data_IF_415684751299
#
_entry.id   IF_415684751299
#
_cell.length_a   1.000
_cell.length_b   1.000
_cell.length_c   1.000
_cell.angle_alpha   90.00
_cell.angle_beta   90.00
_cell.angle_gamma   90.00
#
_symmetry.space_group_name_H-M   'P 1'
#
loop_
_entity.id
_entity.type
_entity.pdbx_description
1 polymer ?
#
# COMPACT_ATOMS: atom_id res chain seq x y z
N UNK A 1 9.30 12.45 16.48
CA UNK A 1 10.47 12.51 16.73
C UNK A 1 11.10 12.23 17.98
N UNK A 2 12.37 11.57 18.73
CA UNK A 2 12.46 11.31 19.97
C UNK A 2 14.00 10.62 20.45
N UNK A 3 14.47 10.95 21.52
CA UNK A 3 15.69 10.67 21.90
C UNK A 3 15.95 9.02 22.33
N UNK A 4 16.54 8.47 22.05
CA UNK A 4 17.02 7.35 22.48
C UNK A 4 18.14 6.96 23.02
N UNK A 5 17.60 6.20 24.26
CA UNK A 5 19.51 6.38 25.20
C UNK A 5 19.46 5.02 25.46
N UNK A 6 20.55 4.31 25.65
CA UNK A 6 20.59 2.79 25.98
C UNK A 6 22.00 2.32 25.84
N UNK A 7 21.99 0.89 25.43
CA UNK A 7 23.44 0.42 25.57
C UNK A 7 23.82 0.76 24.09
N UNK A 8 25.14 0.48 24.14
CA UNK A 8 25.80 1.19 22.46
C UNK A 8 25.36 0.52 21.90
N UNK A 9 25.22 0.30 20.43
CA UNK A 9 24.97 0.12 19.20
C UNK A 9 25.93 -0.74 18.68
N UNK A 10 25.85 -2.09 18.65
CA UNK A 10 26.47 -2.92 17.96
C UNK A 10 26.42 -3.16 16.20
N UNK A 11 26.99 -3.50 15.82
CA UNK A 11 26.65 -3.37 13.77
C UNK A 11 25.41 -4.44 13.58
N UNK A 12 24.93 -5.16 14.39
CA UNK A 12 23.73 -6.31 14.44
C UNK A 12 22.66 -4.81 14.41
N UNK A 13 22.70 -4.27 15.21
CA UNK A 13 21.31 -3.16 16.00
C UNK A 13 21.47 -2.47 14.86
N UNK A 14 22.64 -1.71 14.36
CA UNK A 14 22.44 -0.81 13.58
C UNK A 14 21.89 -1.12 12.02
N UNK A 15 22.58 -2.19 11.87
CA UNK A 15 21.78 -2.61 10.71
C UNK A 15 20.43 -3.05 10.38
N UNK A 16 20.15 -3.48 11.90
CA UNK A 16 18.24 -3.75 11.73
C UNK A 16 17.59 -2.59 11.99
N UNK A 17 18.28 -1.12 12.76
CA UNK A 17 17.77 0.07 12.41
C UNK A 17 17.21 0.31 10.92
N UNK A 18 18.53 0.40 10.18
CA UNK A 18 18.71 0.60 9.06
C UNK A 18 17.34 0.26 8.15
N UNK A 19 17.40 -1.23 8.44
CA UNK A 19 16.30 -1.98 7.32
C UNK A 19 14.93 -1.51 8.24
N UNK A 20 14.75 -1.63 9.01
CA UNK A 20 13.29 -1.05 9.59
C UNK A 20 12.96 0.50 9.21
N UNK A 21 14.03 1.16 8.93
CA UNK A 21 13.93 2.24 8.19
C UNK A 21 13.27 2.65 6.91
N UNK A 22 14.64 1.24 6.11
CA UNK A 22 14.24 1.19 4.95
C UNK A 22 12.57 0.74 4.29
N UNK A 23 12.62 -0.63 5.38
CA UNK A 23 10.95 -1.67 5.08
C UNK A 23 9.76 -0.12 5.37
N UNK A 24 9.84 0.66 6.08
CA UNK A 24 8.99 1.75 6.66
C UNK A 24 8.70 2.54 5.59
N UNK A 25 9.74 3.15 5.13
CA UNK A 25 9.71 3.77 4.11
C UNK A 25 9.27 3.79 2.14
N UNK A 26 10.12 2.34 2.18
CA UNK A 26 9.34 1.34 0.99
C UNK A 26 7.47 1.28 1.15
N UNK A 27 7.55 0.55 2.38
CA UNK A 27 5.55 0.25 2.08
C UNK A 27 5.07 1.52 2.98
N UNK A 28 4.47 1.51 4.11
CA UNK A 28 4.01 2.50 4.68
C UNK A 28 4.30 4.38 4.21
N UNK A 29 5.45 4.24 3.86
CA UNK A 29 5.95 5.84 3.30
C UNK A 29 5.84 5.78 1.69
N UNK A 30 5.59 4.60 1.28
CA UNK A 30 4.56 4.64 -0.28
C UNK A 30 6.01 5.45 -1.00
N UNK A 31 7.33 4.66 -0.76
CA UNK A 31 8.82 5.03 -1.47
C UNK A 31 9.21 6.84 -1.06
N UNK A 32 9.08 6.47 0.28
CA UNK A 32 8.88 7.87 0.96
C UNK A 32 8.53 8.91 0.69
N UNK A 33 7.55 9.07 -0.38
CA UNK A 33 6.62 10.19 -0.80
C UNK A 33 5.64 10.91 0.65
N UNK A 34 5.76 9.45 1.95
CA UNK A 34 4.50 10.33 3.12
C UNK A 34 5.28 10.08 4.26
N UNK A 35 6.50 9.43 4.26
CA UNK A 35 6.86 9.46 5.51
C UNK A 35 8.86 8.93 5.12
N UNK A 36 9.31 9.97 5.55
CA UNK A 36 10.38 10.00 5.53
C UNK A 36 11.07 9.61 7.13
N UNK A 37 12.49 8.89 7.05
CA UNK A 37 12.94 8.71 8.39
C UNK A 37 14.54 8.78 8.63
N UNK A 38 14.89 9.55 9.76
CA UNK A 38 16.41 9.82 9.97
C UNK A 38 16.49 9.44 11.59
N UNK A 39 18.17 8.81 11.25
CA UNK A 39 18.53 8.45 12.84
C UNK A 39 20.10 9.23 12.99
N UNK A 40 20.06 10.29 13.85
CA UNK A 40 21.24 10.93 14.36
C UNK A 40 22.24 10.58 15.11
N UNK A 41 23.06 10.62 15.40
CA UNK A 41 24.16 10.82 16.31
C UNK A 41 23.62 11.82 17.69
N UNK A 42 23.07 12.01 18.74
CA UNK A 42 22.77 13.14 19.19
C UNK A 42 23.23 13.77 19.82
N UNK A 43 24.68 13.51 20.55
CA UNK A 43 25.87 13.99 21.37
C UNK A 43 26.33 14.87 20.28
N UNK A 44 26.06 14.40 19.07
CA UNK A 44 26.74 15.93 18.14
C UNK A 44 26.20 17.24 17.50
N UNK A 45 24.88 17.11 17.73
CA UNK A 45 24.03 18.37 17.84
C UNK A 45 23.82 19.43 18.65
N UNK A 46 23.53 20.59 17.81
CA UNK A 46 22.83 21.62 18.60
C UNK A 46 21.67 21.91 18.82
N UNK A 47 21.20 22.16 20.31
CA UNK A 47 19.31 22.41 20.12
C UNK A 47 19.10 23.99 19.95
N UNK A 48 17.81 24.52 19.27
CA UNK A 48 17.07 23.08 18.93
C UNK A 48 16.89 23.08 17.56
N UNK A 49 16.49 21.94 16.77
CA UNK A 49 16.49 21.93 15.58
C UNK A 49 15.66 22.50 14.89
N UNK A 50 16.01 22.77 13.52
CA UNK A 50 14.65 23.45 12.81
C UNK A 50 14.59 22.67 11.77
N UNK A 51 13.38 22.26 11.18
CA UNK A 51 13.04 21.57 9.82
C UNK A 51 12.10 23.20 9.08
N UNK A 52 12.44 23.44 7.82
CA UNK A 52 12.36 24.64 7.18
C UNK A 52 12.06 24.27 5.56
N UNK A 53 11.70 25.18 4.91
CA UNK A 53 11.77 24.68 3.38
C UNK A 53 12.63 26.19 2.67
N UNK A 54 13.71 25.87 1.81
CA UNK A 54 14.60 26.61 1.67
C UNK A 54 14.66 26.66 0.33
N UNK A 55 15.19 27.77 -0.80
CA UNK A 55 15.28 28.02 -2.03
C UNK A 55 16.74 26.83 -2.50
N UNK A 56 16.53 25.61 -3.60
CA UNK A 56 17.32 24.82 -4.00
C UNK A 56 19.08 25.01 -3.35
N UNK A 57 19.27 26.13 -4.08
CA UNK A 57 20.58 26.78 -4.65
C UNK A 57 21.19 27.45 -2.56
N UNK A 58 20.36 27.58 -2.21
CA UNK A 58 20.69 28.25 -0.93
C UNK A 58 21.41 27.52 0.39
N UNK A 59 22.00 26.03 0.27
CA UNK A 59 22.47 25.28 1.41
C UNK A 59 23.06 24.43 0.62
N UNK A 60 24.53 24.09 1.04
CA UNK A 60 25.16 23.28 0.54
C UNK A 60 25.52 22.41 2.01
N UNK A 61 25.48 21.13 1.40
CA UNK A 61 26.73 20.19 2.31
C UNK A 61 27.14 18.83 1.64
N UNK A 62 27.75 17.86 2.70
CA UNK A 62 27.89 16.72 2.18
C UNK A 62 27.25 15.47 2.46
N UNK A 63 26.36 15.21 0.93
CA UNK A 63 25.38 13.91 1.16
C UNK A 63 26.24 12.92 1.61
N UNK A 64 25.35 11.64 2.37
CA UNK A 64 25.91 10.61 2.45
C UNK A 64 26.72 10.29 1.21
N UNK A 65 27.51 9.09 1.35
CA UNK A 65 28.61 8.70 0.80
C UNK A 65 28.68 9.67 -0.71
N UNK A 66 28.64 11.04 -0.69
CA UNK A 66 28.93 11.82 -0.91
C UNK A 66 30.59 12.76 -1.68
N UNK A 67 31.28 12.85 -2.48
CA UNK A 67 32.84 13.47 -2.65
C UNK A 67 33.29 15.09 -1.94
N UNK A 68 31.82 15.70 -2.14
CA UNK A 68 31.89 17.11 -1.72
C UNK A 68 30.95 17.70 -1.44
N UNK A 69 30.92 18.92 -1.57
CA UNK A 69 29.93 19.75 -0.72
C UNK A 69 28.88 20.23 -1.89
N UNK A 70 27.90 19.99 -2.18
CA UNK A 70 26.29 20.09 -3.21
C UNK A 70 25.40 21.08 -2.80
N UNK A 71 24.50 21.87 -3.39
CA UNK A 71 23.16 22.56 -2.86
C UNK A 71 22.44 21.52 -3.57
N UNK A 72 21.03 21.74 -3.00
CA UNK A 72 19.88 20.30 -2.96
C UNK A 72 19.39 20.41 -4.74
N UNK A 73 20.05 21.12 -5.50
CA UNK A 73 19.88 20.92 -7.01
C UNK A 73 20.72 20.37 -7.56
N UNK A 74 22.05 20.56 -7.22
CA UNK A 74 23.09 19.63 -7.62
C UNK A 74 22.97 18.09 -7.05
N UNK A 75 22.31 17.58 -5.49
CA UNK A 75 22.08 16.23 -5.50
C UNK A 75 21.27 15.71 -6.34
N UNK A 76 19.85 16.58 -6.36
CA UNK A 76 18.96 15.74 -6.91
C UNK A 76 19.36 15.72 -8.62
N UNK A 77 20.38 15.96 -9.35
CA UNK A 77 20.59 16.60 -10.51
C UNK A 77 21.63 14.88 -10.32
N UNK A 78 22.53 14.79 -9.71
CA UNK A 78 23.69 14.75 -9.67
C UNK A 78 24.24 12.77 -8.81
N UNK A 79 23.44 12.92 -8.20
CA UNK A 79 23.24 11.66 -6.25
C UNK A 79 22.77 10.75 -6.99
N UNK A 80 23.48 9.48 -6.84
CA UNK A 80 22.52 8.15 -6.95
C UNK A 80 20.53 8.46 -6.28
N UNK A 81 20.90 8.69 -4.94
CA UNK A 81 19.79 9.04 -4.05
C UNK A 81 19.22 10.09 -4.63
N UNK A 82 19.54 11.09 -4.89
CA UNK A 82 18.51 12.40 -5.68
C UNK A 82 17.87 12.08 -7.14
N UNK A 83 18.96 11.24 -8.12
CA UNK A 83 17.88 10.72 -9.03
C UNK A 83 17.02 9.51 -8.36
N UNK A 84 17.40 8.90 -7.64
CA UNK A 84 16.17 7.80 -7.36
C UNK A 84 14.44 8.61 -6.63
N UNK A 85 15.26 9.51 -5.92
CA UNK A 85 14.23 10.39 -5.54
C UNK A 85 13.33 11.99 -5.60
N UNK A 86 14.14 12.10 -6.81
CA UNK A 86 13.85 13.57 -7.46
C UNK A 86 12.38 13.37 -7.70
N UNK A 87 11.69 12.70 -8.22
CA UNK A 87 10.19 12.62 -8.32
C UNK A 87 9.42 13.26 -6.96
N UNK A 88 9.88 12.79 -6.18
CA UNK A 88 8.85 12.86 -4.60
C UNK A 88 8.94 14.84 -4.78
N UNK A 89 10.10 15.70 -4.90
CA UNK A 89 9.93 17.04 -5.04
C UNK A 89 10.10 17.75 -6.35
N UNK A 90 9.44 17.09 -7.36
CA UNK A 90 8.80 17.74 -8.83
C UNK A 90 7.77 18.73 -8.65
N UNK A 91 8.39 19.94 -9.77
CA UNK A 91 7.38 21.17 -9.09
C UNK A 91 6.99 22.12 -8.66
N UNK A 92 8.01 21.21 -7.32
CA UNK A 92 7.79 22.63 -6.08
C UNK A 92 8.98 23.59 -6.12
N UNK A 93 9.02 24.96 -5.71
CA UNK A 93 10.54 25.98 -5.39
C UNK A 93 10.94 26.08 -4.57
N UNK A 94 10.38 25.23 -3.62
CA UNK A 94 11.39 24.75 -2.30
C UNK A 94 11.42 23.75 -1.65
N UNK A 95 12.56 23.56 -0.63
CA UNK A 95 12.62 22.12 -0.53
C UNK A 95 13.19 22.17 1.01
N UNK A 96 12.72 20.89 1.45
CA UNK A 96 12.74 20.91 3.32
C UNK A 96 14.65 20.52 3.61
N UNK A 97 14.86 21.37 4.78
CA UNK A 97 15.59 21.16 5.03
C UNK A 97 15.87 20.80 6.23
N UNK A 98 16.39 19.83 7.07
CA UNK A 98 16.84 19.54 8.90
C UNK A 98 18.01 20.14 9.58
N UNK A 99 18.19 21.02 10.17
CA UNK A 99 19.37 21.70 10.96
C UNK A 99 19.25 21.85 11.83
N UNK A 100 20.54 21.90 12.54
CA UNK A 100 20.96 22.29 14.18
C UNK A 100 20.81 23.65 14.16
N UNK A 101 20.74 24.39 15.23
CA UNK A 101 21.17 25.63 15.83
C UNK A 101 22.54 26.49 15.26
N UNK A 102 23.01 25.53 15.47
CA UNK A 102 24.72 25.86 14.51
C UNK A 102 24.44 26.27 12.87
N UNK A 103 23.20 25.86 12.80
CA UNK A 103 23.25 25.85 10.92
C UNK A 103 23.77 25.06 9.65
N UNK A 104 24.18 23.29 10.86
CA UNK A 104 24.74 22.30 9.84
C UNK A 104 23.45 21.80 9.38
N UNK A 105 23.67 21.11 8.39
CA UNK A 105 22.62 19.83 7.82
C UNK A 105 22.69 18.95 8.31
N UNK A 106 21.49 17.85 8.78
CA UNK A 106 21.19 16.83 9.77
C UNK A 106 20.92 16.49 7.87
N UNK A 107 19.95 16.48 7.53
CA UNK A 107 19.29 16.22 6.40
C UNK A 107 18.46 16.91 5.27
N UNK A 108 18.37 16.30 3.74
CA UNK A 108 17.69 17.26 3.09
C UNK A 108 16.05 15.87 2.75
N UNK A 109 15.48 15.72 3.48
CA UNK A 109 14.21 14.90 3.43
C UNK A 109 13.41 15.03 2.27
N UNK A 110 13.09 14.03 1.77
CA UNK A 110 12.83 12.45 1.75
C UNK A 110 14.32 11.79 1.29
N UNK A 111 15.38 12.83 0.93
CA UNK A 111 16.09 12.39 -0.25
C UNK A 111 16.67 11.85 0.18
N UNK A 112 18.38 12.42 1.48
CA UNK A 112 19.46 11.56 1.61
C UNK A 112 19.90 12.70 3.05
N UNK A 113 20.35 11.93 3.69
CA UNK A 113 21.25 12.56 5.07
C UNK A 113 22.38 13.15 4.95
N UNK A 114 23.17 13.86 5.78
CA UNK A 114 24.39 14.07 5.42
C UNK A 114 25.55 13.38 5.90
N UNK A 115 26.86 13.43 5.47
CA UNK A 115 28.00 12.52 5.83
C UNK A 115 28.30 12.71 7.25
N UNK A 116 28.29 13.95 7.76
CA UNK A 116 29.00 14.27 9.00
C UNK A 116 27.69 13.81 10.19
N UNK A 117 26.65 14.73 10.81
CA UNK A 117 25.75 14.71 11.56
C UNK A 117 24.29 14.01 11.31
N UNK A 118 24.45 13.45 9.87
CA UNK A 118 23.27 12.65 9.19
C UNK A 118 23.61 11.08 9.59
N UNK A 119 25.04 10.75 9.90
CA UNK A 119 25.02 9.36 10.24
C UNK A 119 25.38 8.58 11.44
N UNK A 120 24.62 7.67 12.11
CA UNK A 120 24.58 7.07 13.19
C UNK A 120 25.80 5.27 13.10
N UNK A 121 26.79 5.63 14.31
CA UNK A 121 27.75 4.70 14.09
C UNK A 121 27.35 3.01 15.25
N UNK A 122 28.56 2.20 15.10
CA UNK A 122 28.90 1.51 16.36
C UNK A 122 29.42 1.99 17.61
N UNK A 123 28.88 1.66 18.56
CA UNK A 123 29.53 2.37 19.87
C UNK A 123 28.56 3.80 20.21
N UNK A 124 27.82 4.27 19.72
CA UNK A 124 26.88 5.38 20.01
C UNK A 124 25.69 4.49 21.03
N UNK A 125 25.57 5.45 22.12
CA UNK A 125 24.80 5.43 23.34
C UNK A 125 23.68 5.97 23.20
N UNK A 126 23.25 6.83 22.48
CA UNK A 126 22.40 7.74 22.17
C UNK A 126 22.39 8.54 20.89
N UNK A 127 20.96 7.90 20.31
CA UNK A 127 20.59 8.86 18.88
C UNK A 127 19.20 9.58 19.27
N UNK A 128 19.11 10.67 18.10
CA UNK A 128 18.08 10.74 17.90
C UNK A 128 17.43 10.36 16.60
N UNK A 129 15.87 9.69 16.90
CA UNK A 129 15.11 9.33 15.68
C UNK A 129 14.35 10.96 15.07
N UNK A 130 14.01 10.74 14.09
CA UNK A 130 13.24 11.82 13.24
C UNK A 130 12.55 11.19 12.18
N UNK A 131 11.40 11.76 12.12
CA UNK A 131 10.36 11.51 10.81
C UNK A 131 9.69 12.54 10.48
N UNK A 132 9.66 12.55 9.30
CA UNK A 132 8.94 14.24 8.45
C UNK A 132 8.50 13.49 7.09
N UNK A 133 7.10 14.03 7.16
CA UNK A 133 5.84 13.59 5.75
C UNK A 133 4.59 14.20 5.77
N UNK A 134 4.24 14.38 4.71
CA UNK A 134 2.83 14.96 4.34
C UNK A 134 1.79 14.17 5.16
N UNK A 135 1.88 13.04 6.00
CA UNK A 135 0.67 11.85 6.40
C UNK A 135 1.18 12.41 8.08
N UNK A 136 0.50 12.84 8.59
CA UNK A 136 0.75 13.00 9.84
C UNK A 136 0.49 11.67 10.93
N UNK A 137 -0.46 10.98 10.38
CA UNK A 137 -1.03 10.08 10.99
C UNK A 137 0.14 8.43 10.26
N UNK A 138 1.20 8.48 9.12
CA UNK A 138 1.78 7.47 9.33
C UNK A 138 3.38 7.88 9.74
N UNK A 139 3.65 9.45 9.91
CA UNK A 139 4.83 10.15 10.35
C UNK A 139 4.43 9.40 12.20
N UNK A 140 3.54 9.52 12.73
CA UNK A 140 3.32 9.57 14.21
C UNK A 140 3.16 8.14 14.65
N UNK A 141 2.41 7.14 13.71
CA UNK A 141 2.94 5.71 13.89
C UNK A 141 4.14 4.97 13.47
N UNK A 142 4.98 5.37 12.47
CA UNK A 142 6.38 5.36 12.34
C UNK A 142 7.23 5.49 13.91
N UNK A 143 6.71 7.06 13.89
CA UNK A 143 7.50 7.47 15.18
C UNK A 143 7.60 6.43 16.50
N UNK A 144 5.67 5.84 16.43
CA UNK A 144 5.13 5.12 18.33
C UNK A 144 5.92 3.52 17.70
N UNK A 145 6.01 3.01 16.80
CA UNK A 145 6.54 1.90 15.99
C UNK A 145 8.54 1.87 16.26
N UNK A 146 8.65 2.64 16.08
CA UNK A 146 10.58 2.74 16.44
C UNK A 146 10.30 2.79 18.13
N UNK A 147 9.67 3.89 18.46
CA UNK A 147 9.78 4.06 20.27
C UNK A 147 9.30 2.85 21.16
N UNK A 148 8.40 2.04 20.21
CA UNK A 148 8.37 0.66 20.99
C UNK A 148 9.30 -0.15 20.45
N UNK A 149 9.62 -0.63 19.38
CA UNK A 149 10.87 -1.74 19.01
C UNK A 149 12.13 -1.00 20.13
N UNK A 150 12.72 0.20 20.30
CA UNK A 150 13.81 0.23 20.91
C UNK A 150 13.41 0.12 22.82
N UNK A 151 12.54 0.72 22.98
CA UNK A 151 11.96 0.41 24.37
C UNK A 151 11.95 -1.52 25.09
N UNK A 152 11.44 -2.27 24.02
CA UNK A 152 11.42 -3.52 23.68
C UNK A 152 12.95 -3.84 23.77
N UNK A 153 13.84 -3.29 23.57
CA UNK A 153 15.21 -3.37 23.20
C UNK A 153 15.88 -2.97 24.59
N UNK A 154 15.33 -2.17 26.04
CA UNK A 154 15.75 -1.65 26.76
C UNK A 154 16.50 0.00 26.95
N UNK A 155 15.74 0.22 25.59
CA UNK A 155 16.30 1.87 25.39
C UNK A 155 15.13 2.60 26.41
N UNK A 156 15.34 3.75 26.76
CA UNK A 156 14.79 4.96 27.22
C UNK A 156 14.39 5.78 26.92
N UNK A 157 13.47 5.96 26.11
CA UNK A 157 12.69 6.99 25.00
C UNK A 157 12.73 8.41 25.56
N UNK A 158 13.31 9.38 25.20
CA UNK A 158 12.93 10.79 25.84
C UNK A 158 11.88 11.44 24.80
N UNK A 159 11.21 12.07 25.06
CA UNK A 159 10.43 12.87 24.07
C UNK A 159 10.68 14.19 23.78
N UNK A 160 10.79 14.09 22.38
CA UNK A 160 10.76 15.98 22.11
C UNK A 160 9.44 16.92 21.90
N UNK A 161 10.15 17.94 22.51
CA UNK A 161 8.76 18.99 21.83
C UNK A 161 8.85 19.68 20.47
N UNK A 162 7.67 19.30 19.60
CA UNK A 162 7.83 19.94 18.79
C UNK A 162 6.90 21.24 18.26
N UNK A 163 7.36 22.48 17.85
CA UNK A 163 6.75 23.48 17.99
C UNK A 163 6.86 23.44 16.35
N UNK A 164 5.33 23.68 16.13
CA UNK A 164 4.61 23.98 14.83
C UNK A 164 4.40 25.21 14.88
N UNK A 165 3.87 26.06 14.19
CA UNK A 165 3.01 27.01 13.57
C UNK A 165 1.97 27.75 14.15
N UNK A 166 1.10 26.61 14.81
CA UNK A 166 -0.01 26.87 15.29
C UNK A 166 0.00 25.84 16.16
N UNK A 167 0.33 24.88 17.51
CA UNK A 167 0.10 24.18 18.26
C UNK A 167 2.05 23.89 18.75
N UNK A 168 2.35 23.22 19.76
CA UNK A 168 3.33 22.68 20.56
C UNK A 168 2.65 21.07 20.36
N UNK A 169 3.81 19.94 20.01
CA UNK A 169 3.32 19.03 20.25
C UNK A 169 4.05 18.03 21.27
N UNK A 170 3.75 17.06 21.93
CA UNK A 170 4.95 16.22 22.91
C UNK A 170 5.44 14.95 21.87
N UNK A 171 6.32 14.12 21.13
CA UNK A 171 6.48 13.21 20.33
C UNK A 171 7.80 12.22 21.10
N UNK A 172 7.56 10.87 21.03
CA UNK A 172 6.24 10.43 20.41
C UNK A 172 5.28 10.31 20.77
N UNK A 173 3.93 10.38 19.97
CA UNK A 173 2.53 10.09 20.39
C UNK A 173 2.30 8.89 21.03
N UNK A 174 2.38 8.44 21.99
CA UNK A 174 1.93 7.24 22.82
C UNK A 174 0.84 7.20 23.34
N UNK A 175 -0.21 7.56 22.78
CA UNK A 175 -1.81 7.45 23.58
C UNK A 175 -2.21 6.58 22.76
N UNK A 176 -2.57 5.68 24.01
CA UNK A 176 -3.67 4.18 23.38
C UNK A 176 -5.07 4.54 22.96
N UNK A 177 -5.40 4.12 22.57
CA UNK A 177 -6.57 3.76 21.51
C UNK A 177 -7.55 2.99 22.42
N UNK A 178 -8.72 3.21 22.92
CA UNK A 178 -9.87 2.72 23.60
C UNK A 178 -10.92 1.85 22.74
N UNK A 179 -11.10 0.54 22.72
CA UNK A 179 -12.43 -0.04 22.10
C UNK A 179 -13.21 -1.09 23.02
N UNK A 180 -14.36 -1.20 22.46
CA UNK A 180 -15.37 -1.72 23.58
C UNK A 180 -15.11 -2.96 22.72
N UNK A 181 -15.49 -4.12 23.24
CA UNK A 181 -15.67 -5.59 22.31
C UNK A 181 -17.02 -6.36 23.40
N UNK A 182 -17.49 -6.55 23.42
CA UNK A 182 -18.70 -7.50 23.89
C UNK A 182 -17.70 -9.11 24.02
N UNK A 183 -18.01 -9.81 24.91
CA UNK A 183 -17.99 -11.38 24.87
C UNK A 183 -18.20 -12.01 24.45
N UNK A 184 -19.70 -11.69 24.22
CA UNK A 184 -20.45 -12.16 23.67
C UNK A 184 -20.94 -12.07 21.80
N UNK A 185 -20.33 -10.80 21.50
CA UNK A 185 -20.46 -10.49 20.07
C UNK A 185 -18.84 -11.81 19.74
N UNK A 186 -17.59 -11.46 20.36
CA UNK A 186 -16.48 -11.54 19.98
C UNK A 186 -16.55 -13.78 20.04
N UNK A 187 -17.53 -14.17 21.05
CA UNK A 187 -18.34 -15.74 20.68
C UNK A 187 -19.05 -16.05 20.13
N UNK A 188 -19.75 -14.85 19.30
CA UNK A 188 -20.96 -15.17 18.13
C UNK A 188 -20.29 -15.51 17.27
N UNK A 189 -19.28 -14.59 16.54
CA UNK A 189 -18.27 -13.78 15.76
C UNK A 189 -17.34 -14.85 15.01
N UNK A 190 -16.71 -15.76 16.28
CA UNK A 190 -15.88 -16.43 15.85
C UNK A 190 -16.41 -17.98 16.09
N UNK A 191 -17.82 -18.32 16.63
CA UNK A 191 -18.55 -19.25 16.99
C UNK A 191 -17.70 -20.46 17.82
N UNK A 192 -17.00 -19.42 19.00
CA UNK A 192 -16.39 -20.34 20.05
C UNK A 192 -16.76 -19.64 21.39
N UNK A 193 -17.05 -20.56 22.52
CA UNK A 193 -17.47 -20.24 23.91
C UNK A 193 -16.20 -19.50 24.64
N UNK A 194 -16.49 -17.88 24.72
CA UNK A 194 -15.73 -17.19 25.59
C UNK A 194 -16.32 -16.86 26.83
N UNK A 195 -14.96 -16.78 27.62
CA UNK A 195 -15.73 -16.19 29.19
C UNK A 195 -14.75 -14.85 29.44
N UNK A 196 -15.26 -13.80 30.05
CA UNK A 196 -14.12 -12.67 30.15
C UNK A 196 -12.24 -12.88 30.49
N UNK A 197 -12.30 -14.33 31.11
CA UNK A 197 -11.35 -14.40 31.76
C UNK A 197 -10.63 -14.96 30.40
N UNK A 198 -10.79 -15.71 29.67
CA UNK A 198 -10.81 -16.14 28.46
C UNK A 198 -10.08 -15.43 27.64
N UNK A 199 -11.32 -14.43 26.96
CA UNK A 199 -11.12 -13.16 26.34
C UNK A 199 -10.12 -12.21 26.90
N UNK A 200 -9.57 -12.01 27.81
CA UNK A 200 -8.19 -10.93 28.42
C UNK A 200 -7.22 -11.86 28.09
N UNK A 201 -6.90 -13.13 28.48
CA UNK A 201 -5.96 -13.84 27.84
C UNK A 201 -5.33 -13.81 26.69
N UNK A 202 -6.41 -13.99 26.09
CA UNK A 202 -6.47 -13.84 24.46
C UNK A 202 -6.03 -12.47 23.84
N UNK A 203 -6.48 -11.50 24.30
CA UNK A 203 -6.39 -9.91 24.05
C UNK A 203 -4.68 -9.75 24.27
N UNK A 204 -3.92 -10.52 25.46
CA UNK A 204 -2.77 -10.37 26.38
C UNK A 204 -1.61 -11.00 25.18
N UNK A 205 -2.11 -12.09 24.46
CA UNK A 205 -1.23 -13.09 23.65
C UNK A 205 -0.78 -11.87 22.44
N UNK A 206 -2.28 -11.63 22.09
CA UNK A 206 -2.43 -10.28 21.28
C UNK A 206 -1.51 -9.35 20.99
N UNK A 207 -1.19 -8.59 22.41
CA UNK A 207 -0.67 -7.72 22.86
C UNK A 207 -1.55 -6.68 23.49
N UNK A 208 -2.92 -6.35 23.12
CA UNK A 208 -3.53 -5.94 23.43
C UNK A 208 -3.95 -5.89 25.01
N UNK A 209 -4.26 -4.22 25.57
CA UNK A 209 -4.35 -3.92 27.06
C UNK A 209 -5.77 -4.25 27.65
N UNK A 210 -5.97 -4.71 28.49
CA UNK A 210 -7.46 -4.51 29.01
C UNK A 210 -7.75 -3.76 30.64
N UNK A 211 -8.65 -2.61 30.45
CA UNK A 211 -8.30 -1.36 31.51
C UNK A 211 -9.69 -0.93 31.13
N UNK A 212 -10.65 -0.73 32.58
CA UNK A 212 -11.86 0.45 32.62
C UNK A 212 -12.91 -0.75 32.07
N UNK A 213 -12.99 -2.14 31.68
CA UNK A 213 -13.94 -2.36 30.55
C UNK A 213 -13.37 -1.99 29.26
N UNK A 214 -12.41 -1.61 29.22
CA UNK A 214 -12.63 -1.51 27.66
C UNK A 214 -11.00 -2.12 27.24
N UNK A 215 -11.01 -2.36 25.97
CA UNK A 215 -9.40 -2.88 25.44
C UNK A 215 -8.47 -1.37 25.37
N UNK A 216 -7.50 -1.25 25.79
CA UNK A 216 -6.36 -0.69 25.18
C UNK A 216 -5.66 -0.82 23.81
N UNK A 217 -5.91 -0.10 22.99
CA UNK A 217 -5.04 -0.33 21.91
C UNK A 217 -3.75 0.18 21.90
N UNK A 218 -2.35 -0.08 21.58
CA UNK A 218 -1.08 0.48 22.07
C UNK A 218 -0.95 1.35 20.93
N UNK A 219 -0.54 2.51 20.73
CA UNK A 219 -0.28 3.89 19.81
C UNK A 219 0.34 3.31 18.48
N UNK A 220 0.91 2.21 18.40
CA UNK A 220 1.82 1.15 17.05
C UNK A 220 0.52 0.23 16.71
N UNK A 221 -0.26 -0.28 17.58
CA UNK A 221 -1.22 -0.96 16.22
C UNK A 221 -2.23 0.20 15.77
N UNK A 222 -1.96 0.68 14.82
CA UNK A 222 -2.94 1.20 14.22
C UNK A 222 -3.70 0.57 12.79
N UNK A 223 -3.48 -0.72 12.94
CA UNK A 223 -4.59 -1.93 11.91
C UNK A 223 -5.70 -1.70 12.54
N UNK A 224 -5.51 -1.81 13.77
CA UNK A 224 -7.00 -1.36 14.84
C UNK A 224 -8.08 -0.09 14.78
N UNK A 225 -8.90 -0.25 13.43
CA UNK A 225 -10.08 0.64 13.50
C UNK A 225 -11.43 0.19 14.01
N UNK A 226 -11.59 -0.45 14.05
CA UNK A 226 -13.03 -1.50 14.06
C UNK A 226 -13.14 -2.30 15.08
N UNK A 227 -14.09 -2.52 16.56
CA UNK A 227 -14.25 -4.02 17.42
C UNK A 227 -14.07 -5.09 16.91
N UNK A 228 -14.45 -5.46 15.46
CA UNK A 228 -13.73 -6.65 14.03
C UNK A 228 -12.54 -6.93 14.51
N UNK A 229 -11.41 -6.18 14.48
CA UNK A 229 -10.44 -5.98 14.25
C UNK A 229 -9.67 -6.79 15.37
N UNK A 230 -10.58 -6.47 16.54
CA UNK A 230 -9.85 -7.25 17.83
C UNK A 230 -10.36 -8.30 18.02
N UNK A 231 -11.53 -8.93 17.26
CA UNK A 231 -12.26 -9.82 17.38
C UNK A 231 -11.19 -11.29 16.84
N UNK A 232 -11.03 -10.35 15.54
CA UNK A 232 -9.81 -11.17 14.86
C UNK A 232 -8.48 -11.50 15.43
N UNK A 233 -8.30 -10.48 15.83
CA UNK A 233 -6.46 -11.24 16.96
C UNK A 233 -7.04 -11.79 17.85
N UNK A 234 -8.36 -11.68 19.05
CA UNK A 234 -8.61 -13.18 19.78
C UNK A 234 -9.01 -14.37 19.24
N UNK A 235 -9.42 -14.60 17.98
CA UNK A 235 -9.56 -15.64 16.55
C UNK A 235 -7.91 -16.09 16.48
N UNK A 236 -6.98 -14.89 16.46
CA UNK A 236 -5.72 -15.45 15.59
C UNK A 236 -5.22 -16.02 17.27
N UNK A 237 -5.24 -15.20 18.23
CA UNK A 237 -4.69 -15.90 19.56
C UNK A 237 -5.18 -17.21 19.97
N UNK A 238 -6.19 -17.57 19.58
CA UNK A 238 -7.20 -18.41 20.14
C UNK A 238 -7.06 -19.91 19.09
N UNK A 239 -6.10 -19.42 18.12
CA UNK A 239 -5.49 -20.59 16.90
C UNK A 239 -6.98 -20.83 16.29
N UNK A 240 -7.09 -20.75 15.17
CA UNK A 240 -7.97 -20.94 13.73
C UNK A 240 -8.28 -22.54 13.64
N UNK A 241 -7.10 -23.43 14.05
CA UNK A 241 -7.06 -24.81 14.08
C UNK A 241 -8.00 -25.61 15.17
N UNK A 242 -8.62 -24.97 16.07
CA UNK A 242 -8.69 -25.17 17.33
C UNK A 242 -10.81 -24.52 16.91
N UNK A 243 -10.87 -24.04 16.39
CA UNK A 243 -12.25 -23.65 15.73
C UNK A 243 -13.12 -25.02 15.38
N UNK A 244 -14.18 -25.42 15.81
CA UNK A 244 -14.78 -26.42 15.15
C UNK A 244 -15.48 -25.72 14.16
N UNK A 245 -16.18 -27.01 13.29
CA UNK A 245 -17.00 -26.36 11.81
C UNK A 245 -18.49 -26.00 12.84
N UNK A 246 -19.33 -25.10 12.71
CA UNK A 246 -20.72 -24.85 12.52
C UNK A 246 -21.71 -25.25 11.10
N UNK A 247 -22.74 -25.80 11.82
CA UNK A 247 -23.95 -26.26 10.94
C UNK A 247 -24.34 -25.09 10.44
N UNK A 248 -24.36 -24.92 9.13
CA UNK A 248 -25.32 -24.26 8.23
C UNK A 248 -26.40 -23.65 9.02
N UNK A 249 -26.66 -22.52 9.15
CA UNK A 249 -27.91 -21.94 9.63
C UNK A 249 -28.91 -21.30 8.97
N UNK A 250 -28.71 -21.53 7.44
CA UNK A 250 -29.07 -20.81 6.10
C UNK A 250 -29.57 -21.79 5.26
N UNK A 251 -30.89 -22.29 4.41
CA UNK A 251 -30.97 -23.20 3.79
C UNK A 251 -31.59 -22.47 2.35
N UNK A 252 -30.72 -22.93 1.15
CA UNK A 252 -31.11 -22.20 -0.12
C UNK A 252 -30.62 -22.76 -1.08
N UNK A 253 -31.39 -23.37 -2.42
CA UNK A 253 -31.52 -24.34 -3.67
C UNK A 253 -30.75 -23.10 -3.97
N UNK A 254 -29.50 -24.26 -4.59
CA UNK A 254 -28.94 -23.25 -5.80
C UNK A 254 -29.47 -23.79 -7.11
N UNK A 255 -29.53 -22.96 -8.13
CA UNK A 255 -30.04 -22.84 -9.42
C UNK A 255 -29.10 -22.35 -10.57
N UNK A 256 -29.03 -22.76 -11.21
CA UNK A 256 -28.51 -21.93 -12.45
C UNK A 256 -29.35 -20.85 -13.26
N UNK A 257 -28.20 -19.56 -13.24
CA UNK A 257 -29.46 -18.55 -14.77
C UNK A 257 -29.65 -19.38 -15.60
N UNK A 258 -31.05 -18.83 -16.39
CA UNK A 258 -31.89 -19.47 -17.61
C UNK A 258 -30.65 -19.20 -18.66
N UNK A 259 -29.56 -18.51 -18.45
CA UNK A 259 -28.10 -18.20 -19.66
C UNK A 259 -27.57 -18.87 -19.37
N UNK A 260 -27.08 -19.87 -18.29
CA UNK A 260 -25.83 -20.77 -18.26
C UNK A 260 -26.48 -21.91 -18.81
N UNK A 261 -27.70 -21.78 -18.21
CA UNK A 261 -28.69 -23.33 -18.65
C UNK A 261 -28.71 -23.47 -20.63
N UNK A 262 -28.94 -22.38 -20.73
CA UNK A 262 -29.06 -22.48 -22.41
C UNK A 262 -27.35 -22.66 -23.31
N UNK A 263 -26.80 -22.06 -22.61
CA UNK A 263 -25.30 -21.87 -22.68
C UNK A 263 -24.77 -23.41 -22.87
N UNK A 264 -24.72 -24.22 -21.71
CA UNK A 264 -24.46 -25.36 -21.70
C UNK A 264 -25.03 -26.48 -22.69
N UNK A 265 -26.47 -26.10 -22.80
CA UNK A 265 -27.49 -26.69 -23.99
C UNK A 265 -26.59 -26.47 -25.00
N UNK A 266 -26.21 -25.66 -25.69
CA UNK A 266 -25.37 -24.81 -26.88
C UNK A 266 -24.37 -25.62 -27.05
N UNK A 267 -23.00 -25.62 -26.11
CA UNK A 267 -22.19 -26.85 -25.28
C UNK A 267 -22.54 -28.00 -26.18
N UNK A 268 -23.34 -28.56 -25.35
CA UNK A 268 -23.23 -30.06 -25.99
C UNK A 268 -23.99 -30.56 -26.86
N UNK A 269 -24.58 -29.25 -27.70
CA UNK A 269 -25.18 -29.94 -29.20
C UNK A 269 -23.77 -29.50 -30.02
N UNK A 270 -22.98 -28.56 -30.16
CA UNK A 270 -21.88 -28.32 -30.52
C UNK A 270 -20.66 -29.55 -30.53
N UNK A 271 -20.63 -30.21 -28.97
CA UNK A 271 -19.77 -31.25 -28.82
C UNK A 271 -20.58 -32.69 -29.34
N UNK A 272 -22.45 -32.61 -29.69
CA UNK A 272 -22.61 -33.74 -30.18
C UNK A 272 -22.36 -34.09 -31.24
N UNK A 273 -21.91 -32.66 -32.09
CA UNK A 273 -21.79 -32.58 -33.49
C UNK A 273 -20.31 -32.44 -33.96
N UNK A 274 -19.54 -32.89 -32.91
CA UNK A 274 -18.54 -33.65 -33.18
C UNK A 274 -17.33 -31.93 -33.25
N UNK A 275 -17.82 -30.97 -32.93
CA UNK A 275 -16.70 -29.89 -32.78
C UNK A 275 -16.35 -29.96 -31.35
N UNK A 276 -15.00 -29.32 -31.85
CA UNK A 276 -14.07 -29.16 -29.99
C UNK A 276 -14.08 -27.77 -30.17
N UNK A 277 -14.37 -27.21 -28.87
CA UNK A 277 -14.58 -26.32 -27.77
C UNK A 277 -13.53 -26.01 -28.02
N UNK A 278 -12.85 -24.24 -27.80
CA UNK A 278 -12.36 -23.85 -27.60
C UNK A 278 -12.21 -22.50 -26.83
N UNK A 279 -11.44 -22.11 -25.62
CA UNK A 279 -11.36 -21.14 -24.56
C UNK A 279 -10.08 -20.18 -25.18
N UNK A 280 -10.39 -18.88 -26.14
CA UNK A 280 -9.47 -17.86 -26.38
C UNK A 280 -9.47 -16.84 -25.23
N UNK A 281 -8.79 -16.16 -25.04
CA UNK A 281 -8.02 -15.19 -24.07
C UNK A 281 -9.33 -14.05 -24.30
N UNK A 282 -9.42 -13.35 -23.09
CA UNK A 282 -10.90 -12.14 -23.15
C UNK A 282 -9.69 -11.07 -23.79
N UNK A 283 -8.71 -10.67 -23.15
CA UNK A 283 -7.40 -9.87 -23.41
C UNK A 283 -6.86 -10.30 -24.86
N UNK A 284 -6.84 -9.42 -25.77
CA UNK A 284 -5.87 -9.43 -27.14
C UNK A 284 -5.28 -7.83 -27.50
N UNK A 285 -5.60 -8.01 -28.82
CA UNK A 285 -5.01 -6.61 -29.69
C UNK A 285 -6.02 -5.91 -30.94
N UNK A 286 -6.20 -4.98 -30.89
CA UNK A 286 -6.65 -4.36 -32.13
C UNK A 286 -6.15 -4.85 -33.66
N UNK A 287 -4.81 -5.71 -34.02
CA UNK A 287 -4.35 -5.84 -34.33
C UNK A 287 -5.29 -7.46 -34.98
N UNK A 288 -4.90 -8.42 -33.97
CA UNK A 288 -6.00 -9.99 -34.02
C UNK A 288 -7.48 -9.11 -34.45
N UNK A 289 -7.80 -8.48 -33.81
CA UNK A 289 -9.74 -7.88 -33.88
C UNK A 289 -9.72 -7.75 -35.19
N UNK A 290 -8.85 -7.03 -35.97
CA UNK A 290 -9.56 -5.92 -36.80
C UNK A 290 -8.40 -5.92 -38.13
N UNK A 291 -7.10 -5.46 -37.85
CA UNK A 291 -6.57 -5.13 -39.03
C UNK A 291 -6.31 -6.80 -39.50
N UNK A 292 -6.30 -7.94 -38.90
CA UNK A 292 -5.89 -9.02 -39.51
C UNK A 292 -7.24 -9.63 -40.13
N UNK A 293 -8.80 -9.27 -39.71
CA UNK A 293 -9.78 -9.53 -40.47
C UNK A 293 -10.41 -8.48 -41.21
N UNK A 294 -9.27 -7.57 -41.23
CA UNK A 294 -9.76 -6.69 -42.60
C UNK A 294 -11.03 -5.75 -42.07
N UNK A 295 -11.48 -5.86 -40.72
CA UNK A 295 -12.62 -5.11 -40.43
C UNK A 295 -12.58 -3.74 -39.34
N UNK A 296 -13.89 -2.90 -39.50
CA UNK A 296 -13.45 -1.83 -38.99
C UNK A 296 -13.65 -1.86 -37.17
N UNK A 297 -13.01 -1.04 -36.29
CA UNK A 297 -13.41 -1.42 -34.95
C UNK A 297 -14.55 -0.76 -34.77
N UNK A 298 -15.39 -1.83 -34.02
CA UNK A 298 -16.89 -1.75 -33.87
C UNK A 298 -17.24 -1.03 -32.30
N UNK A 299 -15.94 -0.02 -31.60
CA UNK A 299 -16.02 -0.22 -30.05
C UNK A 299 -15.34 -0.88 -29.39
N UNK A 300 -14.07 -1.12 -29.13
CA UNK A 300 -13.62 -2.12 -28.48
C UNK A 300 -12.91 -0.92 -27.44
N UNK A 301 -12.90 -1.75 -25.88
CA UNK A 301 -12.83 -1.81 -24.59
C UNK A 301 -11.22 -2.07 -24.69
N UNK A 302 -10.68 -0.20 -24.50
CA UNK A 302 -9.01 -0.29 -25.04
C UNK A 302 -8.92 -0.24 -23.13
N UNK A 303 -7.08 -0.77 -22.87
CA UNK A 303 -6.41 -0.73 -21.59
C UNK A 303 -5.85 0.26 -21.84
N UNK A 304 -5.68 1.06 -21.06
CA UNK A 304 -5.01 2.36 -20.89
C UNK A 304 -3.39 2.51 -20.57
N UNK A 305 -3.03 1.67 -19.58
CA UNK A 305 -1.88 0.82 -19.44
C UNK A 305 -1.49 -0.65 -19.32
N UNK A 306 -1.29 -0.86 -20.29
CA UNK A 306 -0.63 -2.58 -20.75
C UNK A 306 0.68 -2.99 -20.87
N UNK A 307 0.94 -3.67 -20.42
CA UNK A 307 2.62 -4.20 -20.35
C UNK A 307 2.77 -5.01 -21.70
N UNK A 308 2.19 -5.66 -22.67
CA UNK A 308 2.46 -5.84 -23.81
C UNK A 308 0.76 -5.52 -25.24
N UNK A 309 1.54 -5.07 -26.09
CA UNK A 309 0.41 -4.76 -27.09
C UNK A 309 -0.63 -6.36 -27.19
N UNK A 310 -0.47 -7.73 -27.40
CA UNK A 310 -0.96 -8.66 -27.41
C UNK A 310 -2.22 -8.50 -26.47
N UNK A 311 -1.83 -7.80 -25.16
CA UNK A 311 -3.32 -7.74 -24.21
C UNK A 311 -4.01 -6.20 -24.17
N UNK A 312 -3.62 -5.67 -25.55
CA UNK A 312 -4.00 -3.72 -25.29
C UNK A 312 -5.59 -3.94 -25.20
N UNK A 313 -6.14 -4.94 -25.21
CA UNK A 313 -7.53 -4.24 -25.70
C UNK A 313 -8.80 -5.33 -25.14
N UNK A 314 -10.16 -5.80 -24.78
CA UNK A 314 -10.87 -6.62 -24.52
C UNK A 314 -11.71 -7.09 -25.58
N UNK A 315 -11.91 -8.32 -25.74
CA UNK A 315 -12.33 -9.02 -27.48
C UNK A 315 -13.58 -8.53 -27.17
N UNK A 316 -14.18 -7.72 -28.48
CA UNK A 316 -15.60 -7.40 -28.62
C UNK A 316 -16.05 -8.53 -29.67
N UNK A 317 -15.45 -9.85 -30.29
CA UNK A 317 -16.06 -10.57 -30.71
C UNK A 317 -15.02 -11.89 -30.63
N UNK A 318 -15.77 -13.28 -30.88
CA UNK A 318 -14.84 -14.55 -30.45
C UNK A 318 -14.61 -15.15 -31.93
N UNK A 319 -14.90 -14.52 -33.33
CA UNK A 319 -14.16 -15.16 -34.74
C UNK A 319 -12.60 -14.58 -34.83
N UNK A 320 -12.19 -13.99 -34.66
CA UNK A 320 -10.75 -13.30 -34.77
C UNK A 320 -9.77 -14.31 -34.24
N UNK A 321 -10.35 -14.66 -32.98
CA UNK A 321 -9.78 -15.82 -31.92
C UNK A 321 -9.76 -17.16 -32.38
N UNK A 322 -11.01 -17.80 -33.18
CA UNK A 322 -11.09 -19.10 -33.62
C UNK A 322 -10.24 -18.89 -35.01
N UNK A 323 -10.34 -18.08 -35.79
CA UNK A 323 -9.46 -17.71 -36.78
C UNK A 323 -7.99 -17.69 -36.68
N UNK A 324 -7.82 -17.23 -35.29
CA UNK A 324 -6.41 -17.39 -34.96
C UNK A 324 -5.52 -18.86 -34.62
N UNK A 325 -6.55 -19.50 -34.17
CA UNK A 325 -6.36 -21.03 -33.70
C UNK A 325 -6.42 -21.79 -34.54
N UNK A 326 -7.27 -21.79 -36.01
CA UNK A 326 -7.02 -22.45 -37.33
C UNK A 326 -5.87 -22.13 -37.74
N UNK A 327 -5.56 -20.82 -38.10
CA UNK A 327 -3.84 -20.61 -38.45
C UNK A 327 -3.01 -20.52 -37.93
N UNK A 328 -2.98 -20.95 -36.77
CA UNK A 328 -1.91 -21.71 -35.93
C UNK A 328 -1.93 -23.01 -36.23
N UNK A 329 -2.69 -23.90 -36.48
CA UNK A 329 -3.43 -25.51 -36.63
C UNK A 329 -3.62 -26.01 -38.24
N UNK A 330 -2.62 -25.02 -39.04
CA UNK A 330 -2.48 -25.05 -40.30
C UNK A 330 -2.24 -26.78 -40.65
N UNK A 331 -0.99 -27.45 -39.62
CA UNK A 331 -0.74 -28.73 -39.62
C UNK A 331 -1.47 -29.76 -39.55
N UNK A 332 -2.88 -29.49 -38.38
CA UNK A 332 -3.68 -30.60 -38.50
C UNK A 332 -4.70 -30.75 -39.42
N UNK A 333 -4.99 -32.35 -39.88
CA UNK A 333 -5.45 -32.86 -40.58
C UNK A 333 -6.98 -31.75 -40.77
N UNK A 334 -7.41 -31.74 -41.71
CA UNK A 334 -8.77 -30.92 -42.15
C UNK A 334 -9.76 -32.37 -42.35
N UNK A 335 -11.35 -31.94 -42.19
CA UNK A 335 -11.90 -30.78 -41.60
C UNK A 335 -11.93 -30.44 -39.77
N UNK A 336 -11.32 -29.10 -39.73
CA UNK A 336 -11.14 -29.14 -38.07
C UNK A 336 -12.12 -28.12 -38.14
N UNK A 337 -13.03 -28.71 -37.12
CA UNK A 337 -14.60 -28.14 -36.23
C UNK A 337 -14.22 -27.17 -34.89
N UNK A 338 -14.04 -26.06 -35.26
CA UNK A 338 -13.94 -25.40 -33.80
C UNK A 338 -15.72 -24.94 -33.42
N UNK A 339 -15.92 -24.46 -32.39
CA UNK A 339 -16.36 -23.05 -31.20
C UNK A 339 -15.84 -22.91 -30.26
N UNK A 340 -16.34 -21.59 -30.25
CA UNK A 340 -16.50 -21.12 -29.08
C UNK A 340 -17.68 -20.37 -28.27
N UNK A 341 -17.18 -20.54 -27.02
CA UNK A 341 -18.92 -19.44 -26.09
C UNK A 341 -18.13 -19.13 -25.18
N UNK A 342 -18.06 -17.67 -24.91
CA UNK A 342 -17.41 -16.46 -24.56
C UNK A 342 -18.11 -15.42 -24.31
N UNK A 343 -17.94 -14.43 -23.37
CA UNK A 343 -18.72 -13.42 -23.03
C UNK A 343 -17.43 -12.47 -24.07
N UNK A 344 -17.95 -11.08 -24.73
CA UNK A 344 -17.71 -10.15 -25.19
C UNK A 344 -17.39 -8.46 -25.00
N UNK A 345 -16.99 -7.72 -25.47
CA UNK A 345 -17.51 -6.70 -24.60
C UNK A 345 -17.88 -5.48 -25.79
N UNK A 346 -18.82 -5.11 -25.49
CA UNK A 346 -19.44 -3.50 -26.35
C UNK A 346 -19.52 -2.50 -25.43
N UNK A 347 -18.58 -1.42 -26.68
CA UNK A 347 -18.92 -0.06 -25.64
C UNK A 347 -19.97 0.72 -25.74
N UNK A 348 -20.97 0.58 -25.33
CA UNK A 348 -22.46 1.35 -25.32
C UNK A 348 -21.96 3.07 -24.95
N UNK A 349 -22.51 3.88 -26.29
CA UNK A 349 -22.53 5.24 -25.93
C UNK A 349 -23.60 5.61 -24.89
N UNK A 350 -23.46 5.36 -23.95
CA UNK A 350 -24.29 6.19 -22.99
C UNK A 350 -24.37 7.80 -23.12
N UNK A 351 -25.59 8.22 -24.20
CA UNK A 351 -25.71 9.58 -24.19
C UNK A 351 -25.78 10.16 -22.85
N UNK A 352 -24.95 11.09 -22.92
CA UNK A 352 -25.54 12.50 -21.37
C UNK A 352 -26.60 12.84 -22.21
N UNK A 353 -27.74 12.84 -21.29
CA UNK A 353 -28.83 13.88 -21.34
C UNK A 353 -27.93 15.14 -20.70
N UNK A 354 -28.12 15.82 -21.02
CA UNK A 354 -28.18 17.42 -21.02
C UNK A 354 -29.08 17.56 -19.85
N UNK A 355 -28.78 17.85 -19.05
CA UNK A 355 -28.94 18.07 -17.21
C UNK A 355 -28.74 19.48 -17.27
N UNK A 356 -29.92 20.25 -17.90
CA UNK A 356 -29.85 21.60 -17.92
C UNK A 356 -29.48 22.36 -16.36
N UNK A 357 -28.63 22.57 -15.41
CA UNK A 357 -28.30 23.25 -14.58
C UNK A 357 -27.80 23.31 -13.63
N UNK A 358 -26.61 24.15 -13.43
CA UNK A 358 -24.99 23.53 -12.88
C UNK A 358 -24.52 23.27 -11.66
N UNK A 359 -23.77 22.58 -11.22
CA UNK A 359 -22.35 22.78 -10.07
C UNK A 359 -21.47 22.42 -11.00
N UNK A 360 -20.44 23.47 -10.97
CA UNK A 360 -19.14 23.16 -11.25
C UNK A 360 -18.67 21.75 -9.89
N UNK A 361 -18.05 20.81 -10.10
CA UNK A 361 -17.01 20.00 -9.01
C UNK A 361 -16.66 19.02 -9.91
N UNK A 362 -15.03 18.97 -9.65
CA UNK A 362 -14.36 17.95 -10.84
C UNK A 362 -14.74 16.52 -9.99
N UNK A 363 -14.62 15.56 -11.43
CA UNK A 363 -14.66 14.48 -10.84
C UNK A 363 -14.64 13.28 -12.04
N UNK A 364 -13.19 12.84 -12.32
CA UNK A 364 -13.35 12.04 -13.93
C UNK A 364 -14.16 10.68 -13.46
N UNK A 365 -15.60 10.53 -14.00
CA UNK A 365 -16.32 10.15 -13.65
C UNK A 365 -16.09 8.54 -14.46
N UNK A 366 -15.41 7.02 -13.89
CA UNK A 366 -14.99 5.90 -14.50
C UNK A 366 -16.54 5.69 -15.33
N UNK A 367 -16.15 4.98 -16.81
CA UNK A 367 -17.40 4.57 -17.50
C UNK A 367 -18.08 3.28 -16.82
N UNK A 368 -19.13 3.29 -16.11
CA UNK A 368 -19.92 1.96 -15.64
C UNK A 368 -20.18 0.91 -16.88
N UNK A 369 -19.03 -0.13 -17.00
CA UNK A 369 -19.79 -1.31 -17.84
C UNK A 369 -20.74 -2.07 -17.62
N UNK A 370 -21.68 -1.87 -18.28
CA UNK A 370 -23.12 -2.83 -18.12
C UNK A 370 -22.58 -4.22 -18.47
N UNK A 371 -22.09 -5.23 -17.68
CA UNK A 371 -22.18 -6.39 -18.42
C UNK A 371 -23.50 -7.12 -18.40
N UNK A 372 -24.39 -7.05 -19.46
CA UNK A 372 -25.68 -7.52 -19.77
C UNK A 372 -25.36 -8.80 -20.00
N UNK A 373 -26.46 -9.76 -18.97
CA UNK A 373 -26.17 -10.91 -18.43
C UNK A 373 -26.83 -11.72 -19.46
#
# INVERSE_FOLDING_TARGET
SFIAKGKALDDYLLKQLIQLQEKFCEGYGRRRQKVSIGLYRSSTLSWPLHYKAVAPESVRFVPLEGDGEMDLSEILATHPKGKEYAWVLAGHKHYPIFMDASGKVLSFPPIINSDDLGRLETGDTEFLFEATGLDEEAVNLSSAVFAQALADRGYVIEGVQVQYTDRIVATPVLEAQRIIVSVADASALLGVALDDARMKRLLGKARLGYADGSIVVPAWRHDIMHPVDVIEDIGIAYGFENMGSLPLTSYTVGRSTPLVAACDKARELCVGLGMQEVFSAMLTSKELLYDKTCTPDIGTVEIKEYMSETYSVVRSWLLPGLLSVLSKNKHRGYPQHLFEQGAVTVLEQVGVAKTSKGVKGAGEGGHTVAVDH
#
